data_IF_995967348060
#
_entry.id   IF_995967348060
#
_cell.length_a   1.000
_cell.length_b   1.000
_cell.length_c   1.000
_cell.angle_alpha   90.00
_cell.angle_beta   90.00
_cell.angle_gamma   90.00
#
_symmetry.space_group_name_H-M   'P 1'
#
loop_
_entity.id
_entity.type
_entity.pdbx_description
1 polymer ?
#
# COMPACT_ATOMS: atom_id res chain seq x y z
N UNK A 1 25.49 0.36 53.82
CA UNK A 1 24.48 1.38 53.04
C UNK A 1 24.64 1.71 51.83
N UNK A 2 25.28 2.49 50.95
CA UNK A 2 26.41 2.76 49.91
C UNK A 2 25.78 1.68 49.04
N UNK A 3 26.02 0.52 49.29
CA UNK A 3 26.10 -0.58 48.46
C UNK A 3 24.82 -0.53 47.46
N UNK A 4 23.91 -0.43 48.11
CA UNK A 4 22.28 -0.77 47.67
C UNK A 4 22.13 0.26 47.26
N UNK A 5 22.41 1.30 47.18
CA UNK A 5 22.24 2.83 46.54
C UNK A 5 22.82 2.90 44.97
N UNK A 6 23.79 2.52 44.66
CA UNK A 6 25.34 1.91 43.82
C UNK A 6 24.12 0.93 42.94
N UNK A 7 23.48 -0.28 43.24
CA UNK A 7 22.54 -1.26 42.77
C UNK A 7 21.27 -0.70 42.29
N UNK A 8 20.68 0.20 42.86
CA UNK A 8 19.56 1.64 42.31
C UNK A 8 19.70 2.26 41.41
N UNK A 9 20.88 2.48 41.47
CA UNK A 9 21.49 3.64 40.53
C UNK A 9 21.51 2.93 39.44
N UNK A 10 22.19 1.86 38.92
CA UNK A 10 22.62 0.98 38.01
C UNK A 10 21.30 0.24 37.47
N UNK A 11 20.12 -0.14 38.21
CA UNK A 11 18.69 -0.42 37.82
C UNK A 11 18.39 1.08 37.03
N UNK A 12 17.97 1.80 37.40
CA UNK A 12 17.20 2.90 37.00
C UNK A 12 17.82 3.91 35.66
N UNK A 13 19.25 3.46 35.62
CA UNK A 13 20.55 3.25 33.76
C UNK A 13 20.09 2.63 33.15
N UNK A 14 18.80 1.39 33.57
CA UNK A 14 18.56 0.28 32.20
C UNK A 14 17.35 0.75 31.75
N UNK A 15 16.51 1.35 32.27
CA UNK A 15 14.99 1.70 31.78
C UNK A 15 14.73 2.59 30.58
N UNK A 16 15.87 2.78 29.25
CA UNK A 16 15.38 3.23 28.74
C UNK A 16 14.18 2.67 27.75
N UNK A 17 13.01 2.70 27.67
CA UNK A 17 11.91 2.61 27.09
C UNK A 17 11.70 3.96 25.87
N UNK A 18 11.87 3.40 24.67
CA UNK A 18 12.26 4.13 23.43
C UNK A 18 10.53 4.09 23.07
N UNK A 19 9.35 5.16 23.17
CA UNK A 19 8.42 5.05 22.88
C UNK A 19 7.71 5.59 21.37
N UNK A 20 7.20 4.43 20.31
CA UNK A 20 7.57 4.86 18.84
C UNK A 20 5.74 6.22 18.98
N UNK A 21 6.07 6.85 18.25
CA UNK A 21 5.17 8.32 18.62
C UNK A 21 4.49 8.23 16.78
N UNK A 22 3.08 7.84 16.99
CA UNK A 22 2.52 7.59 15.64
C UNK A 22 2.00 9.11 14.87
N UNK A 23 2.81 9.61 13.88
CA UNK A 23 1.76 11.08 13.68
C UNK A 23 0.73 11.37 12.96
N UNK A 24 -0.20 10.16 12.88
CA UNK A 24 -1.23 10.16 12.02
C UNK A 24 -2.55 10.13 13.33
N UNK A 25 -2.26 9.28 14.49
CA UNK A 25 -2.92 9.38 15.86
C UNK A 25 -1.83 10.08 16.92
N UNK A 26 -1.24 10.41 16.65
CA UNK A 26 -0.66 10.94 18.34
C UNK A 26 -1.13 12.54 18.79
N UNK A 27 -1.60 12.55 19.46
CA UNK A 27 -1.90 13.81 20.34
C UNK A 27 -0.94 15.10 20.33
N UNK A 28 -1.39 16.62 20.81
CA UNK A 28 -0.53 17.21 20.68
C UNK A 28 0.46 17.58 21.73
N UNK A 29 -0.14 16.85 22.67
CA UNK A 29 1.05 16.75 23.90
C UNK A 29 2.38 15.59 23.43
N UNK A 30 1.81 14.64 23.02
CA UNK A 30 2.31 13.39 22.10
C UNK A 30 3.64 13.65 21.46
N UNK A 31 3.34 14.74 20.52
CA UNK A 31 3.92 15.45 19.68
C UNK A 31 5.18 16.77 19.92
N UNK A 32 4.57 16.83 21.63
CA UNK A 32 5.84 17.95 21.83
C UNK A 32 6.45 17.14 23.05
N UNK A 33 6.45 15.72 22.87
CA UNK A 33 7.46 15.03 23.73
C UNK A 33 9.14 15.29 22.81
N UNK A 34 8.68 15.24 21.71
CA UNK A 34 9.67 15.26 20.53
C UNK A 34 10.11 16.33 20.73
N UNK A 35 11.95 16.43 20.45
CA UNK A 35 12.86 17.05 20.60
C UNK A 35 13.08 18.04 19.38
N UNK A 36 12.46 19.11 19.07
CA UNK A 36 12.52 19.89 18.21
C UNK A 36 11.23 20.14 17.46
N UNK A 37 9.90 19.54 17.83
CA UNK A 37 8.62 19.76 18.12
C UNK A 37 7.58 20.95 18.49
N UNK A 38 7.71 22.19 18.64
CA UNK A 38 7.18 22.60 19.59
C UNK A 38 5.55 23.11 19.04
N UNK A 39 4.72 23.65 19.86
CA UNK A 39 3.45 24.44 19.99
C UNK A 39 3.07 24.39 18.80
N UNK A 40 3.31 25.42 18.13
CA UNK A 40 2.86 25.72 16.69
C UNK A 40 3.19 25.02 15.50
N UNK A 41 4.33 23.63 15.89
CA UNK A 41 4.32 23.01 15.00
C UNK A 41 3.80 21.46 15.44
N UNK A 42 3.61 20.90 16.41
CA UNK A 42 2.69 20.21 17.03
C UNK A 42 1.22 20.34 16.49
N UNK A 43 0.05 21.79 16.87
CA UNK A 43 -0.92 22.29 16.53
C UNK A 43 -0.59 22.11 15.20
N UNK A 44 -0.27 22.59 14.06
CA UNK A 44 -0.17 22.46 12.87
C UNK A 44 0.09 20.96 12.24
N UNK A 45 0.51 19.99 13.03
CA UNK A 45 0.12 18.44 12.82
C UNK A 45 -1.31 18.17 12.51
N UNK A 46 -1.97 17.89 13.51
CA UNK A 46 -2.72 17.78 13.90
C UNK A 46 -3.94 18.84 12.86
N UNK A 47 -3.95 20.07 12.56
CA UNK A 47 -4.71 20.72 11.86
C UNK A 47 -4.80 20.21 10.08
N UNK A 48 -3.32 19.67 9.50
CA UNK A 48 -2.98 19.26 8.71
C UNK A 48 -3.50 18.23 8.06
N UNK A 49 -3.53 17.34 9.28
CA UNK A 49 -3.92 15.77 9.21
C UNK A 49 -5.81 15.80 9.06
N UNK A 50 -6.22 16.79 10.29
CA UNK A 50 -7.91 17.24 9.45
C UNK A 50 -7.86 17.73 8.63
N UNK A 51 -7.22 18.21 8.31
CA UNK A 51 -7.31 19.26 6.49
C UNK A 51 -7.58 18.11 5.40
N UNK A 52 -6.74 17.70 5.53
CA UNK A 52 -5.80 17.47 4.15
C UNK A 52 -5.75 15.93 4.19
N UNK A 53 -5.78 15.13 5.36
CA UNK A 53 -6.06 13.33 5.90
C UNK A 53 -4.95 12.65 6.43
N UNK A 54 -4.51 11.96 6.34
CA UNK A 54 -3.49 11.44 7.13
C UNK A 54 -2.17 11.35 6.36
N UNK A 55 -0.89 11.60 6.42
CA UNK A 55 0.29 11.61 6.34
C UNK A 55 0.92 10.43 5.59
N UNK A 56 1.17 10.02 4.61
CA UNK A 56 1.52 9.05 3.53
C UNK A 56 3.11 8.63 4.12
N UNK A 57 3.71 9.28 3.91
CA UNK A 57 5.19 9.14 4.62
C UNK A 57 5.72 10.45 5.10
N UNK A 58 7.26 10.34 5.92
CA UNK A 58 7.74 11.08 6.43
C UNK A 58 8.29 12.25 5.47
N UNK A 59 8.39 12.06 4.34
CA UNK A 59 8.83 13.19 3.16
C UNK A 59 7.45 14.33 3.13
N UNK A 60 5.88 13.52 3.09
CA UNK A 60 5.11 14.48 2.98
C UNK A 60 4.86 15.15 4.44
N UNK A 61 5.12 14.42 5.35
CA UNK A 61 5.37 15.33 6.35
C UNK A 61 5.91 16.64 6.31
N UNK A 62 7.13 16.55 5.98
CA UNK A 62 8.11 17.65 5.47
C UNK A 62 7.60 18.76 4.50
N UNK A 63 7.15 18.33 3.43
CA UNK A 63 6.27 18.58 2.40
C UNK A 63 5.29 19.73 3.14
N UNK A 64 3.89 18.93 3.86
CA UNK A 64 3.27 19.89 4.41
C UNK A 64 3.23 20.78 5.59
N UNK A 65 3.99 20.29 6.54
CA UNK A 65 4.80 21.27 7.58
C UNK A 65 5.55 22.38 7.70
N UNK A 66 5.43 23.46 7.31
CA UNK A 66 6.36 24.17 7.28
C UNK A 66 7.57 24.17 8.78
N UNK A 67 8.57 24.30 8.09
CA UNK A 67 10.23 24.10 9.62
C UNK A 67 10.39 22.79 9.86
N UNK A 68 9.68 21.64 9.30
CA UNK A 68 10.36 20.20 9.58
C UNK A 68 11.00 19.66 8.48
N UNK A 69 11.90 20.36 7.92
CA UNK A 69 13.00 19.56 6.90
C UNK A 69 13.61 18.21 7.22
N UNK A 70 14.39 17.59 6.16
CA UNK A 70 14.93 16.74 6.18
C UNK A 70 15.67 16.48 7.30
N UNK A 71 16.57 17.27 7.42
CA UNK A 71 17.31 17.00 8.71
C UNK A 71 16.89 17.09 10.16
N UNK A 72 15.44 17.76 10.14
CA UNK A 72 15.13 17.36 11.37
C UNK A 72 14.33 16.26 11.84
N UNK A 73 13.32 15.68 10.57
CA UNK A 73 12.63 14.65 10.49
C UNK A 73 13.76 13.59 10.49
N UNK A 74 14.99 13.50 9.78
CA UNK A 74 15.45 12.63 10.18
C UNK A 74 16.20 12.17 11.72
N UNK A 75 15.64 13.33 12.43
CA UNK A 75 16.03 13.58 14.29
C UNK A 75 15.18 13.09 14.54
N UNK A 76 13.81 13.31 14.08
CA UNK A 76 12.43 13.20 14.65
C UNK A 76 12.06 11.43 14.79
N UNK A 77 12.45 10.75 13.71
CA UNK A 77 12.54 9.41 13.35
C UNK A 77 13.46 8.72 14.02
N UNK A 78 14.28 8.91 14.62
CA UNK A 78 15.59 8.60 15.25
C UNK A 78 14.58 8.75 16.35
N UNK A 79 13.84 9.41 16.87
CA UNK A 79 13.29 9.43 18.37
C UNK A 79 11.82 9.08 18.45
N UNK A 80 11.56 8.06 17.32
CA UNK A 80 10.62 7.12 17.69
C UNK A 80 9.78 7.80 16.43
N UNK A 81 9.57 8.65 15.55
CA UNK A 81 8.61 9.38 15.07
C UNK A 81 8.10 8.54 13.86
N UNK A 82 6.71 7.89 13.89
CA UNK A 82 6.26 6.81 12.52
C UNK A 82 5.38 7.63 11.93
N UNK A 83 5.18 7.43 10.54
CA UNK A 83 4.12 7.32 9.81
C UNK A 83 3.68 5.75 9.46
N UNK A 84 2.73 5.36 10.00
CA UNK A 84 1.86 3.81 9.22
C UNK A 84 1.26 4.04 8.43
N UNK A 85 2.13 3.97 7.29
CA UNK A 85 1.93 3.90 5.75
C UNK A 85 0.31 2.99 5.63
N UNK A 86 -0.22 2.96 5.26
CA UNK A 86 -1.33 1.75 4.73
C UNK A 86 -1.16 1.06 3.93
N UNK A 87 0.45 0.48 3.85
CA UNK A 87 0.51 -0.13 3.24
C UNK A 87 0.49 -2.02 3.57
N UNK A 88 -1.42 -1.82 4.19
CA UNK A 88 -1.82 -2.91 4.41
C UNK A 88 -2.65 -3.86 3.81
N UNK A 89 -2.71 -3.43 2.45
CA UNK A 89 -3.70 -3.81 1.57
C UNK A 89 -2.83 -5.13 0.68
N UNK A 90 -1.73 -5.26 0.70
CA UNK A 90 -0.86 -6.37 -0.04
C UNK A 90 0.07 -7.18 0.64
N UNK A 91 -0.77 -7.57 1.89
CA UNK A 91 -0.40 -9.02 2.22
C UNK A 91 -1.17 -9.80 3.20
N UNK A 92 -2.77 -9.92 2.95
CA UNK A 92 -3.73 -10.58 3.95
C UNK A 92 -4.80 -11.20 2.66
N UNK A 93 -3.77 -11.73 1.96
CA UNK A 93 -4.19 -12.91 0.82
C UNK A 93 -4.01 -14.27 1.60
N UNK A 94 -4.83 -15.37 1.87
CA UNK A 94 -4.36 -16.33 2.76
C UNK A 94 -3.55 -17.27 1.39
N UNK A 95 -2.47 -17.10 1.07
CA UNK A 95 -1.63 -18.44 0.02
C UNK A 95 -1.05 -19.52 0.99
N UNK A 96 -2.40 -20.57 1.68
CA UNK A 96 -1.98 -21.55 1.70
C UNK A 96 -2.96 -22.99 1.13
N UNK A 97 -3.37 -22.44 -0.10
CA UNK A 97 -4.20 -23.31 -0.76
C UNK A 97 -4.14 -23.31 -2.82
N UNK A 98 -3.32 -22.76 -2.85
CA UNK A 98 -3.38 -22.94 -4.55
C UNK A 98 -1.33 -23.60 -4.83
N UNK A 99 -0.68 -24.51 -3.76
CA UNK A 99 0.21 -24.92 -4.21
C UNK A 99 0.24 -26.65 -4.47
N UNK A 100 -1.04 -27.43 -4.70
CA UNK A 100 -1.22 -28.84 -5.20
C UNK A 100 -1.61 -28.95 -6.22
N UNK A 101 -1.98 -28.12 -6.89
CA UNK A 101 -2.43 -28.58 -8.54
C UNK A 101 -1.28 -28.56 -9.31
N UNK A 102 -0.34 -27.94 -9.24
CA UNK A 102 1.03 -27.89 -10.25
C UNK A 102 1.13 -29.70 -11.44
N UNK A 103 0.11 -30.52 -10.77
CA UNK A 103 0.09 -31.68 -11.77
C UNK A 103 -1.55 -31.20 -12.55
N UNK A 104 -1.84 -30.68 -12.75
CA UNK A 104 -3.14 -30.49 -13.28
C UNK A 104 -3.15 -29.36 -14.34
N UNK A 105 -2.50 -28.21 -14.05
CA UNK A 105 -2.66 -27.22 -14.72
C UNK A 105 -1.74 -27.85 -16.52
N UNK A 106 -0.75 -28.92 -15.94
CA UNK A 106 -0.26 -29.32 -17.29
C UNK A 106 -1.38 -30.25 -18.38
N UNK A 107 -2.11 -30.37 -17.77
CA UNK A 107 -3.40 -31.07 -19.13
C UNK A 107 -4.19 -30.48 -19.05
N UNK A 108 -4.66 -29.12 -18.70
CA UNK A 108 -5.63 -28.33 -19.16
C UNK A 108 -4.76 -27.38 -20.43
N UNK A 109 -3.83 -27.11 -20.70
CA UNK A 109 -3.41 -26.62 -21.87
C UNK A 109 -3.30 -27.24 -23.09
N UNK A 110 -3.38 -28.49 -22.71
CA UNK A 110 -3.60 -29.53 -23.93
C UNK A 110 -5.09 -29.72 -24.81
N UNK A 111 -5.94 -29.28 -23.42
CA UNK A 111 -7.40 -29.21 -24.08
C UNK A 111 -7.18 -27.83 -24.99
N UNK A 112 -6.79 -26.46 -24.84
CA UNK A 112 -7.02 -25.73 -25.71
C UNK A 112 -5.81 -25.26 -27.04
N UNK A 113 -5.17 -26.74 -26.84
CA UNK A 113 -5.15 -26.83 -28.92
C UNK A 113 -5.95 -27.34 -29.63
N UNK A 114 -6.38 -28.09 -29.24
CA UNK A 114 -7.60 -28.59 -29.73
C UNK A 114 -9.08 -28.08 -29.94
N UNK A 115 -9.37 -26.62 -29.42
CA UNK A 115 -10.65 -26.16 -29.99
C UNK A 115 -10.34 -24.94 -30.63
N UNK A 116 -9.40 -24.69 -31.43
CA UNK A 116 -8.96 -23.69 -32.40
C UNK A 116 -9.00 -24.08 -33.95
N UNK A 117 -9.80 -24.84 -34.28
CA UNK A 117 -10.28 -25.72 -36.09
C UNK A 117 -11.87 -25.34 -36.15
N UNK A 118 -12.44 -24.28 -35.18
CA UNK A 118 -13.90 -24.10 -35.71
C UNK A 118 -14.92 -23.30 -36.57
N UNK A 119 -13.50 -22.11 -36.11
CA UNK A 119 -14.23 -20.61 -36.87
C UNK A 119 -13.30 -19.95 -38.07
N UNK A 120 -13.14 -20.57 -38.45
CA UNK A 120 -12.10 -20.30 -40.20
C UNK A 120 -12.51 -20.57 -41.07
N UNK A 121 -13.98 -21.57 -41.52
CA UNK A 121 -14.47 -21.67 -43.03
C UNK A 121 -15.43 -21.16 -43.31
N UNK A 122 -15.83 -19.84 -43.14
CA UNK A 122 -17.00 -19.04 -44.23
C UNK A 122 -17.21 -17.63 -44.29
N UNK A 123 -16.07 -17.08 -44.59
CA UNK A 123 -16.22 -15.68 -45.28
C UNK A 123 -14.85 -15.32 -46.13
N UNK A 124 -15.32 -15.76 -47.61
CA UNK A 124 -14.78 -15.32 -48.66
C UNK A 124 -15.15 -15.91 -49.97
N UNK A 125 -16.21 -15.32 -50.48
CA UNK A 125 -16.27 -15.03 -52.30
C UNK A 125 -17.80 -14.15 -52.07
N UNK A 126 -17.78 -12.81 -52.23
CA UNK A 126 -17.97 -11.85 -52.69
C UNK A 126 -17.88 -11.58 -54.07
N UNK A 127 -18.03 -12.58 -55.23
CA UNK A 127 -18.10 -11.68 -56.50
C UNK A 127 -19.23 -11.68 -57.18
N UNK A 128 -19.05 -10.67 -57.66
CA UNK A 128 -20.06 -9.86 -58.26
C UNK A 128 -20.78 -10.25 -59.20
N UNK A 129 -21.94 -10.45 -59.97
CA UNK A 129 -22.21 -11.00 -61.34
C UNK A 129 -22.30 -12.07 -61.69
N UNK A 130 -23.57 -12.84 -61.49
CA UNK A 130 -23.93 -13.07 -63.06
C UNK A 130 -25.28 -13.87 -63.07
N UNK A 131 -26.01 -13.94 -63.76
CA UNK A 131 -27.31 -14.48 -63.58
C UNK A 131 -27.95 -14.97 -62.82
N UNK A 132 -29.50 -14.32 -62.29
CA UNK A 132 -30.97 -15.22 -62.49
C UNK A 132 -32.03 -13.80 -62.77
N UNK A 133 -32.38 -12.92 -63.86
CA UNK A 133 -33.81 -12.53 -63.86
C UNK A 133 -34.66 -13.63 -63.75
N UNK A 134 -35.70 -13.29 -63.02
CA UNK A 134 -36.61 -13.95 -62.75
C UNK A 134 -37.29 -15.31 -63.50
N UNK A 135 -38.57 -15.87 -63.11
CA UNK A 135 -39.32 -16.62 -63.69
C UNK A 135 -40.29 -16.45 -62.96
N UNK A 136 -41.60 -16.48 -64.01
CA UNK A 136 -42.95 -15.31 -63.71
C UNK A 136 -44.34 -16.84 -63.13
N UNK A 137 -44.73 -16.42 -62.70
CA UNK A 137 -47.03 -16.53 -62.98
C UNK A 137 -47.00 -17.91 -62.15
N UNK A 138 -48.43 -17.33 -61.71
CA UNK A 138 -49.52 -18.47 -61.59
C UNK A 138 -49.58 -19.19 -59.98
N UNK A 139 -50.18 -18.56 -59.03
CA UNK A 139 -51.87 -19.15 -59.12
C UNK A 139 -52.57 -18.01 -58.55
#
# INVERSE_FOLDING_TARGET
MNKIMIVLIAFFSFIQMSFAININQANKEELLELKGVGEKTATLIVEERQKNGAFISIEDVGRRIKGLGKKKLDKLVKQGLQVESEKRMQESEPRQLYNSSSAAVKKSEQIYKHVTILDMTSSSRNKLDTMMVRPKKRE
#
